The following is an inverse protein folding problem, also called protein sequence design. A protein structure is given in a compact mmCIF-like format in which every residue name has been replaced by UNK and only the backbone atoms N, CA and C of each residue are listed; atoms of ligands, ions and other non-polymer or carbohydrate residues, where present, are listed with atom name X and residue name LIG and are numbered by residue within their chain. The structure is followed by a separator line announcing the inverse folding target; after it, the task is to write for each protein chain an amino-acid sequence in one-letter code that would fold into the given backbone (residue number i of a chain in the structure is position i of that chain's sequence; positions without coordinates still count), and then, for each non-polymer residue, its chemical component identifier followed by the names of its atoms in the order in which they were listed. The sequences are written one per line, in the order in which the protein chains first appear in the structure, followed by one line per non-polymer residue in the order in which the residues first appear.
data_IF_895969245549
#
_entry.id   IF_895969245549
#
_cell.length_a   1.000
_cell.length_b   1.000
_cell.length_c   1.000
_cell.angle_alpha   90.00
_cell.angle_beta   90.00
_cell.angle_gamma   90.00
#
_symmetry.space_group_name_H-M   'P 1'
#
loop_
_entity.id
_entity.type
_entity.pdbx_description
1 polymer ?
#
# COMPACT_ATOMS: atom_id res chain seq x y z
N UNK A 1 6.27 16.18 -6.84
CA UNK A 1 6.66 16.62 -5.54
C UNK A 1 7.72 15.01 -5.06
N UNK A 2 8.55 15.40 -4.55
CA UNK A 2 9.90 14.01 -3.92
C UNK A 2 8.25 14.44 -3.01
N UNK A 3 7.52 12.99 -2.64
CA UNK A 3 6.61 12.74 -1.25
C UNK A 3 7.87 11.51 -0.06
N UNK A 4 7.89 11.46 0.85
CA UNK A 4 8.94 10.92 1.98
C UNK A 4 7.93 9.94 2.72
N UNK A 5 8.02 9.06 2.85
CA UNK A 5 7.60 8.36 4.29
C UNK A 5 8.60 7.53 4.80
N UNK A 6 8.13 7.34 6.55
CA UNK A 6 9.39 7.01 7.11
C UNK A 6 8.71 5.47 7.56
N UNK A 7 9.56 4.73 7.91
CA UNK A 7 9.72 3.55 8.83
C UNK A 7 10.05 3.56 9.95
N UNK A 8 8.89 3.56 10.83
CA UNK A 8 8.65 4.01 11.81
C UNK A 8 8.69 2.74 13.20
N UNK A 9 9.62 2.74 14.09
CA UNK A 9 9.53 1.86 15.59
C UNK A 9 9.01 3.04 16.49
N UNK A 10 8.05 2.56 17.66
CA UNK A 10 7.51 3.26 18.65
C UNK A 10 7.26 4.74 18.32
N UNK A 11 7.33 5.10 17.16
CA UNK A 11 7.16 6.55 16.72
C UNK A 11 8.59 7.34 16.52
N UNK A 12 9.74 6.32 16.51
CA UNK A 12 11.27 6.73 16.05
C UNK A 12 11.42 6.27 14.45
N UNK A 13 11.33 7.61 13.44
CA UNK A 13 12.24 7.19 12.21
C UNK A 13 13.72 6.14 11.91
N UNK A 14 13.19 5.33 11.70
CA UNK A 14 14.88 4.52 11.68
C UNK A 14 15.13 4.37 10.21
N UNK A 15 13.93 4.67 8.60
CA UNK A 15 14.26 4.35 7.39
C UNK A 15 13.13 5.25 6.91
N UNK A 16 13.92 5.98 5.72
CA UNK A 16 13.32 6.71 5.05
C UNK A 16 13.34 6.55 3.85
N UNK A 17 12.14 6.28 2.35
CA UNK A 17 11.65 6.33 1.52
C UNK A 17 11.38 7.66 0.83
N UNK A 18 11.60 7.54 -0.54
CA UNK A 18 11.18 9.04 -1.53
C UNK A 18 10.51 8.69 -2.51
N UNK A 19 9.37 8.54 -2.63
CA UNK A 19 8.37 8.36 -4.37
C UNK A 19 8.54 6.92 -4.19
N UNK A 20 8.56 6.05 -3.53
CA UNK A 20 8.46 4.66 -3.60
C UNK A 20 8.54 3.69 -2.04
N UNK A 21 8.26 2.73 -1.70
CA UNK A 21 8.29 2.10 -0.53
C UNK A 21 9.19 0.77 -0.50
N UNK A 22 9.84 0.01 -0.31
CA UNK A 22 10.10 -1.40 0.04
C UNK A 22 8.72 -1.71 1.24
N UNK A 23 8.26 -3.04 1.53
CA UNK A 23 7.86 -3.36 2.36
C UNK A 23 8.60 -4.16 3.71
N UNK A 24 10.07 -4.02 3.61
CA UNK A 24 10.62 -4.36 4.39
C UNK A 24 10.33 -6.16 5.14
N UNK A 25 10.15 -5.97 6.68
CA UNK A 25 10.23 -7.29 7.03
C UNK A 25 8.70 -7.62 7.29
N UNK A 26 7.71 -6.24 6.86
CA UNK A 26 6.20 -6.82 6.96
C UNK A 26 5.17 -8.01 5.70
N UNK A 27 4.62 -8.21 5.77
CA UNK A 27 3.76 -9.23 5.48
C UNK A 27 2.54 -8.95 4.89
N UNK A 28 1.60 -9.52 3.44
CA UNK A 28 0.47 -9.51 3.13
C UNK A 28 -1.01 -8.78 4.03
N UNK A 29 -0.70 -9.72 5.51
CA UNK A 29 -1.36 -9.84 6.58
C UNK A 29 -1.03 -8.48 8.04
N UNK A 30 0.10 -7.86 7.56
CA UNK A 30 0.12 -6.60 8.40
C UNK A 30 -0.64 -5.29 7.80
N UNK A 31 -0.80 -5.39 6.26
CA UNK A 31 -1.45 -4.40 5.95
C UNK A 31 -2.59 -3.92 6.47
N UNK A 32 -2.70 -2.64 6.96
CA UNK A 32 -3.61 -1.37 7.87
C UNK A 32 -4.28 -0.38 7.39
N UNK A 33 -5.57 -0.23 7.12
CA UNK A 33 -6.38 0.89 6.61
C UNK A 33 -7.30 0.99 7.89
N UNK A 34 -7.01 2.47 8.38
CA UNK A 34 -7.62 3.38 9.12
C UNK A 34 -7.68 4.45 8.72
N UNK A 35 -8.90 4.73 8.29
CA UNK A 35 -9.25 6.53 7.22
C UNK A 35 -10.32 7.19 8.79
N UNK A 36 -10.00 8.16 9.07
CA UNK A 36 -10.90 8.93 9.41
C UNK A 36 -11.94 9.67 9.07
N UNK A 37 -11.76 10.25 7.78
CA UNK A 37 -12.69 11.08 7.23
C UNK A 37 -13.52 10.54 6.34
N UNK A 38 -14.99 10.39 6.76
CA UNK A 38 -15.76 9.75 6.32
C UNK A 38 -16.48 10.71 5.28
N UNK A 39 -16.32 12.03 4.93
CA UNK A 39 -17.11 13.10 4.44
C UNK A 39 -16.52 13.83 3.40
N UNK A 40 -15.46 14.15 3.15
CA UNK A 40 -15.10 15.18 2.11
C UNK A 40 -13.97 14.40 1.17
N UNK A 41 -14.80 14.86 -0.23
CA UNK A 41 -14.33 13.80 -1.09
C UNK A 41 -12.56 14.32 -1.92
N UNK A 42 -12.04 14.98 -0.79
CA UNK A 42 -10.47 15.42 -1.50
C UNK A 42 -9.62 15.59 -0.32
N UNK A 43 -10.06 15.68 1.09
CA UNK A 43 -9.00 15.45 1.82
C UNK A 43 -8.85 14.80 3.00
N UNK A 44 -7.70 13.57 2.59
CA UNK A 44 -7.42 12.67 3.80
C UNK A 44 -6.92 13.42 5.21
N UNK A 45 -7.41 13.26 6.25
CA UNK A 45 -6.67 13.46 7.76
C UNK A 45 -5.30 13.17 7.84
N UNK A 46 -4.49 14.26 7.99
CA UNK A 46 -3.00 13.57 8.32
C UNK A 46 -3.22 13.06 9.50
N UNK A 47 -4.27 12.14 10.19
CA UNK A 47 -4.37 11.16 10.82
C UNK A 47 -5.08 9.92 10.55
N UNK A 48 -4.83 9.80 9.00
CA UNK A 48 -4.70 8.40 8.57
C UNK A 48 -4.07 7.87 8.06
N UNK A 49 -4.41 5.82 8.09
CA UNK A 49 -3.22 5.55 8.49
C UNK A 49 -3.39 4.29 6.99
N UNK A 50 -2.63 4.36 6.04
CA UNK A 50 -2.64 3.37 5.42
C UNK A 50 -1.35 2.52 4.81
N UNK A 51 -1.18 1.68 5.26
CA UNK A 51 -0.43 0.88 5.34
C UNK A 51 0.46 -0.08 6.40
N UNK A 52 1.57 -0.43 6.84
CA UNK A 52 2.18 -1.62 7.08
C UNK A 52 2.11 -1.31 8.56
N UNK A 53 1.63 -2.25 9.50
CA UNK A 53 1.57 -1.93 11.18
C UNK A 53 1.87 -3.66 11.50
N UNK A 54 3.08 -4.04 12.37
CA UNK A 54 3.48 -5.28 13.24
C UNK A 54 3.45 -4.38 14.68
N UNK A 55 3.99 -5.67 15.58
CA UNK A 55 4.61 -5.53 16.69
C UNK A 55 6.61 -5.58 16.76
N UNK A 56 7.32 -5.34 17.43
CA UNK A 56 8.59 -5.19 17.60
C UNK A 56 8.88 -6.86 17.41
N UNK A 57 8.25 -7.63 18.33
CA UNK A 57 8.22 -9.24 18.49
C UNK A 57 8.52 -9.48 17.07
N UNK A 58 7.60 -9.53 16.66
CA UNK A 58 7.07 -9.93 15.20
C UNK A 58 8.28 -9.33 14.41
N UNK A 59 8.40 -8.37 14.07
CA UNK A 59 9.70 -7.55 13.41
C UNK A 59 11.07 -8.58 13.63
N UNK A 60 11.26 -8.62 15.00
CA UNK A 60 12.42 -9.23 15.51
C UNK A 60 12.45 -10.54 14.95
N UNK A 61 11.67 -11.35 15.18
CA UNK A 61 11.83 -12.43 14.69
C UNK A 61 11.77 -13.06 13.29
N UNK A 62 11.64 -11.84 12.74
CA UNK A 62 11.45 -11.81 11.00
C UNK A 62 12.99 -11.34 10.58
N UNK A 63 13.25 -10.35 11.01
CA UNK A 63 14.70 -10.05 10.95
C UNK A 63 16.13 -11.47 11.50
N UNK A 64 15.61 -11.57 12.45
CA UNK A 64 16.49 -12.77 12.99
C UNK A 64 16.09 -14.02 11.81
N UNK A 65 15.23 -14.35 11.46
CA UNK A 65 15.23 -15.15 10.07
C UNK A 65 16.15 -14.84 8.87
N UNK A 66 15.97 -13.95 8.90
CA UNK A 66 16.99 -12.87 7.27
C UNK A 66 18.53 -12.96 7.81
N UNK A 67 18.90 -13.77 9.63
CA UNK A 67 20.15 -13.46 9.79
C UNK A 67 21.15 -12.12 10.41
N UNK A 68 19.60 -11.45 10.33
CA UNK A 68 19.68 -10.11 11.15
C UNK A 68 19.26 -10.37 13.00
N UNK A 69 20.57 -10.98 13.56
CA UNK A 69 20.12 -11.58 14.69
C UNK A 69 21.24 -10.81 15.69
N UNK A 70 21.16 -10.75 17.25
CA UNK A 70 21.61 -10.03 18.06
C UNK A 70 23.33 -10.19 18.09
N UNK A 71 23.27 -11.53 18.16
CA UNK A 71 24.98 -11.99 17.73
C UNK A 71 25.64 -11.45 16.46
N UNK A 72 24.86 -11.52 15.26
CA UNK A 72 25.23 -11.05 14.44
C UNK A 72 25.82 -9.47 14.04
N UNK A 73 24.71 -8.76 14.94
CA UNK A 73 24.76 -7.34 15.25
C UNK A 73 25.51 -7.28 16.08
N UNK A 74 26.37 -8.05 17.22
CA UNK A 74 27.40 -7.00 17.88
C UNK A 74 28.63 -7.61 17.58
N UNK A 75 28.95 -8.68 16.22
CA UNK A 75 30.13 -8.91 15.41
C UNK A 75 30.35 -7.45 14.54
N UNK A 76 28.93 -7.31 14.09
CA UNK A 76 29.32 -6.48 12.90
C UNK A 76 29.60 -5.21 13.70
N UNK A 77 28.75 -4.95 14.73
CA UNK A 77 29.01 -3.61 15.43
C UNK A 77 30.52 -3.15 15.91
N UNK A 78 30.67 -4.42 16.70
CA UNK A 78 32.34 -4.07 17.04
C UNK A 78 33.72 -4.01 15.86
N UNK A 79 33.48 -4.87 14.85
CA UNK A 79 34.60 -4.63 13.44
C UNK A 79 33.90 -2.42 12.61
N UNK A 80 32.61 -2.13 13.09
CA UNK A 80 32.28 -0.86 12.82
C UNK A 80 32.37 0.09 13.85
N UNK A 81 32.83 -0.66 14.73
CA UNK A 81 33.06 0.82 15.77
C UNK A 81 34.46 1.05 16.00
N UNK A 82 35.17 -0.11 15.65
CA UNK A 82 37.07 0.12 14.98
C UNK A 82 37.08 1.05 13.84
N UNK A 83 36.50 0.44 12.69
CA UNK A 83 36.23 1.64 11.31
C UNK A 83 36.11 3.03 11.79
N UNK A 84 35.10 3.50 12.75
CA UNK A 84 34.36 4.67 12.80
C UNK A 84 35.67 5.64 13.98
N UNK A 85 36.16 4.51 14.43
CA UNK A 85 37.24 6.02 15.08
C UNK A 85 38.27 5.72 14.68
N UNK A 86 38.92 4.53 13.66
CA UNK A 86 40.15 5.28 12.76
C UNK A 86 40.02 5.95 11.67
N UNK A 87 38.80 6.02 11.56
CA UNK A 87 38.60 7.44 10.34
C UNK A 87 38.20 8.51 11.17
N UNK A 88 37.41 8.85 12.38
CA UNK A 88 37.81 9.89 13.05
C UNK A 88 39.05 10.37 13.51
N UNK A 89 39.91 9.33 14.03
CA UNK A 89 41.49 9.98 14.08
C UNK A 89 42.33 10.07 12.50
N UNK A 90 41.61 9.39 11.49
CA UNK A 90 42.30 9.56 10.21
C UNK A 90 41.85 11.47 9.76
N UNK A 91 40.54 11.85 10.34
CA UNK A 91 40.17 12.75 9.51
C UNK A 91 40.37 14.16 10.81
N UNK A 92 41.15 13.11 12.14
CA UNK A 92 41.90 14.35 13.09
C UNK A 92 43.32 14.23 12.68
N UNK A 93 43.99 13.26 11.92
CA UNK A 93 45.30 13.94 11.84
C UNK A 93 45.43 14.86 10.26
N UNK A 94 45.01 14.58 9.43
CA UNK A 94 44.20 15.33 8.16
C UNK A 94 44.84 17.07 8.55
N UNK A 95 43.56 17.09 9.76
CA UNK A 95 43.73 18.55 10.07
C UNK A 95 44.78 18.98 11.23
N UNK A 96 45.21 18.47 11.38
CA UNK A 96 46.65 18.01 11.98
C UNK A 96 47.98 18.77 11.17
N UNK A 97 47.87 17.91 10.31
CA UNK A 97 48.78 18.11 9.11
C UNK A 97 48.54 19.52 8.52
N UNK A 98 47.15 19.69 8.19
CA UNK A 98 47.03 20.93 7.50
C UNK A 98 46.89 22.55 8.25
N UNK A 99 46.55 22.18 9.79
CA UNK A 99 47.40 23.52 10.38
C UNK A 99 48.84 23.32 10.73
N UNK A 100 49.57 22.49 10.80
CA UNK A 100 51.16 22.54 10.51
C UNK A 100 51.54 23.27 9.41
N UNK A 101 51.29 22.59 8.13
CA UNK A 101 51.40 23.26 6.91
C UNK A 101 51.33 24.92 6.41
N UNK A 102 50.63 25.06 7.34
CA UNK A 102 50.20 26.54 7.42
C UNK A 102 49.28 27.02 5.85
N UNK A 103 48.75 28.39 5.62
CA UNK A 103 48.23 29.11 4.32
C UNK A 103 47.04 29.41 4.37
N UNK A 104 45.90 28.38 5.51
CA UNK A 104 45.00 29.11 5.62
C UNK A 104 44.42 30.31 6.62
N UNK A 105 43.50 31.08 6.33
CA UNK A 105 43.43 31.78 7.54
C UNK A 105 42.80 31.97 9.02
N UNK A 106 42.91 32.84 9.96
CA UNK A 106 43.11 32.47 11.27
C UNK A 106 41.76 31.93 11.67
N UNK A 107 40.44 32.68 11.01
CA UNK A 107 39.14 31.93 11.44
C UNK A 107 39.35 30.26 10.97
N UNK A 108 39.66 29.84 9.98
CA UNK A 108 39.98 28.47 9.13
C UNK A 108 40.78 27.82 9.88
N UNK A 109 41.64 27.94 11.06
CA UNK A 109 42.78 27.82 11.79
C UNK A 109 41.85 27.55 13.07
N UNK A 110 41.34 28.16 13.38
CA UNK A 110 40.39 28.63 14.77
C UNK A 110 39.19 27.07 14.85
N UNK A 111 38.73 27.20 14.15
CA UNK A 111 37.46 26.08 13.76
C UNK A 111 37.65 24.70 13.18
N UNK A 112 39.31 24.66 12.60
CA UNK A 112 39.50 23.42 12.71
C UNK A 112 40.59 22.74 14.17
N UNK A 113 40.85 23.53 14.62
CA UNK A 113 40.80 23.62 16.03
C UNK A 113 39.87 23.26 16.91
N UNK A 114 38.77 23.66 16.70
CA UNK A 114 37.45 22.80 17.51
C UNK A 114 37.22 21.97 16.94
N UNK A 115 37.13 21.43 15.71
CA UNK A 115 36.53 20.37 14.63
C UNK A 115 37.55 18.97 15.39
N UNK A 116 38.80 19.30 15.21
CA UNK A 116 39.74 18.47 16.19
C UNK A 116 39.38 17.61 17.84
N UNK A 117 38.44 18.67 18.36
CA UNK A 117 38.57 18.71 19.95
C UNK A 117 37.56 18.15 20.03
N UNK A 118 36.08 17.75 18.96
CA UNK A 118 34.34 17.71 18.80
C UNK A 118 35.22 16.10 18.26
N UNK A 119 36.21 15.66 17.29
CA UNK A 119 36.36 14.50 17.25
C UNK A 119 36.98 13.76 18.26
N UNK A 120 38.20 14.16 18.78
CA UNK A 120 38.60 13.89 20.02
C UNK A 120 37.36 13.49 21.01
N UNK A 121 36.20 14.23 21.14
CA UNK A 121 35.67 13.99 21.95
C UNK A 121 34.82 12.92 21.70
N UNK A 122 34.12 12.76 20.89
CA UNK A 122 33.83 11.48 19.77
C UNK A 122 34.43 10.39 20.36
N UNK A 123 35.68 10.58 19.85
CA UNK A 123 36.20 9.36 20.28
C UNK A 123 36.29 8.53 21.31
N UNK A 124 36.59 9.43 22.55
CA UNK A 124 36.58 9.05 23.51
C UNK A 124 35.36 8.76 24.56
N UNK A 125 34.21 9.46 23.82
CA UNK A 125 32.86 8.85 24.19
C UNK A 125 32.83 7.12 23.56
N UNK A 126 33.19 6.31 23.23
CA UNK A 126 32.73 5.63 21.94
C UNK A 126 33.79 4.17 22.21
N UNK A 127 34.87 5.34 22.62
CA UNK A 127 36.15 3.44 22.30
C UNK A 127 36.09 2.37 22.89
N UNK A 128 35.71 2.56 24.16
CA UNK A 128 35.40 1.84 25.07
C UNK A 128 33.96 1.08 25.13
N UNK A 129 33.12 1.28 24.66
CA UNK A 129 31.58 1.02 24.63
C UNK A 129 31.95 -0.62 23.60
N UNK A 130 30.36 -1.09 24.18
CA UNK A 130 29.63 -2.15 24.27
C UNK A 130 28.63 -2.41 23.46
N UNK A 131 28.04 -2.96 22.76
CA UNK A 131 26.44 -3.15 21.80
C UNK A 131 25.46 -2.67 22.72
N UNK A 132 25.80 -3.34 23.92
CA UNK A 132 24.61 -3.52 25.40
C UNK A 132 24.75 -1.46 25.56
N UNK A 133 25.89 -1.08 25.59
CA UNK A 133 25.88 -0.04 26.19
C UNK A 133 24.86 1.10 25.04
N UNK A 134 25.27 1.00 23.92
CA UNK A 134 24.49 1.63 22.92
C UNK A 134 22.74 1.09 23.15
N UNK A 135 22.20 -0.19 23.14
CA UNK A 135 20.86 -0.50 23.38
C UNK A 135 20.34 0.15 24.87
N UNK A 136 21.04 -0.12 25.71
CA UNK A 136 20.26 0.82 27.01
C UNK A 136 20.07 2.02 26.78
N UNK A 137 20.92 2.78 25.61
CA UNK A 137 20.87 4.27 25.90
C UNK A 137 19.85 4.86 24.57
N UNK A 138 19.33 4.03 24.36
CA UNK A 138 18.52 4.50 22.72
C UNK A 138 17.23 5.43 23.23
N UNK A 139 16.58 4.51 24.53
CA UNK A 139 15.55 5.56 24.92
C UNK A 139 15.58 6.59 25.16
N UNK A 140 16.89 6.83 25.77
CA UNK A 140 17.31 7.93 26.38
C UNK A 140 17.24 9.22 24.82
N UNK A 141 18.21 8.88 24.40
CA UNK A 141 18.53 9.76 22.88
C UNK A 141 17.72 9.90 22.31
N UNK A 142 16.66 8.76 21.70
CA UNK A 142 15.59 9.46 21.34
C UNK A 142 14.51 10.14 22.59
N UNK A 143 14.37 10.26 22.90
CA UNK A 143 13.79 10.95 23.89
C UNK A 143 14.30 12.71 23.81
N UNK A 144 15.58 12.54 24.14
CA UNK A 144 16.27 13.89 24.44
C UNK A 144 15.94 14.37 22.44
N UNK A 145 16.48 13.80 21.26
CA UNK A 145 16.41 13.94 20.61
C UNK A 145 15.14 14.58 19.64
N UNK A 146 13.70 14.05 20.03
CA UNK A 146 12.72 14.63 19.79
C UNK A 146 11.93 16.34 21.20
N UNK A 147 12.97 15.88 21.80
CA UNK A 147 12.85 17.21 22.90
C UNK A 147 13.87 18.48 22.69
N UNK A 148 14.79 18.47 21.53
CA UNK A 148 15.66 19.09 21.66
C UNK A 148 16.45 19.22 20.35
N UNK A 149 15.97 18.71 19.07
CA UNK A 149 16.67 18.72 17.63
C UNK A 149 16.57 20.06 17.40
N UNK A 150 17.49 20.39 17.16
CA UNK A 150 17.56 22.10 15.79
C UNK A 150 17.35 21.51 15.22
N UNK A 151 16.95 22.41 14.15
CA UNK A 151 16.75 22.32 12.51
C UNK A 151 18.93 22.09 12.19
N UNK A 152 19.39 21.99 12.02
CA UNK A 152 20.51 21.87 11.55
C UNK A 152 21.15 22.53 10.30
N UNK A 153 20.79 23.40 10.43
CA UNK A 153 20.90 24.33 8.82
C UNK A 153 22.21 23.87 7.96
N UNK A 154 23.11 23.42 8.36
CA UNK A 154 24.71 23.09 7.62
C UNK A 154 25.07 21.55 8.14
N UNK A 155 25.33 20.45 7.34
CA UNK A 155 25.18 19.25 7.51
C UNK A 155 26.88 18.88 7.65
N UNK A 156 27.55 20.13 7.10
CA UNK A 156 29.28 19.80 6.85
C UNK A 156 29.91 20.42 8.31
N UNK A 157 28.81 21.18 9.14
CA UNK A 157 29.58 21.57 10.56
C UNK A 157 29.63 20.62 11.50
N UNK A 158 30.91 20.06 12.02
CA UNK A 158 31.33 19.56 13.30
C UNK A 158 30.21 20.10 14.46
N UNK A 159 29.21 19.20 15.34
CA UNK A 159 28.79 20.06 15.99
C UNK A 159 28.49 18.84 17.71
N UNK A 160 29.31 19.20 18.64
CA UNK A 160 29.03 18.45 19.83
C UNK A 160 27.09 18.42 20.50
N UNK A 161 26.49 17.82 20.74
CA UNK A 161 25.52 17.68 21.45
C UNK A 161 25.54 17.85 23.17
N UNK A 162 25.32 19.31 23.73
CA UNK A 162 25.66 19.37 24.91
C UNK A 162 24.08 18.87 25.99
N UNK A 163 23.20 18.76 25.54
CA UNK A 163 22.08 18.34 26.53
C UNK A 163 22.31 17.18 27.37
N UNK A 164 23.12 16.19 27.09
CA UNK A 164 23.26 15.34 28.35
C UNK A 164 24.77 15.51 29.04
N UNK A 165 24.77 15.11 30.21
CA UNK A 165 26.01 14.41 30.84
C UNK A 165 26.80 13.09 30.88
N UNK A 166 25.97 12.27 30.11
CA UNK A 166 26.14 10.56 29.75
C UNK A 166 26.85 10.99 28.27
N UNK A 167 28.79 11.06 28.35
CA UNK A 167 29.01 11.02 26.98
C UNK A 167 28.62 10.49 25.67
N UNK A 168 27.68 9.10 25.67
CA UNK A 168 27.54 8.35 24.94
C UNK A 168 26.79 8.81 24.17
N UNK A 169 25.39 9.37 25.06
CA UNK A 169 24.54 10.13 24.55
C UNK A 169 24.79 11.26 23.80
N UNK A 170 25.71 11.87 23.75
CA UNK A 170 26.01 13.50 22.84
C UNK A 170 26.48 12.73 21.85
N UNK A 171 27.35 11.91 22.26
CA UNK A 171 27.92 10.95 21.07
C UNK A 171 26.73 10.66 20.15
N UNK A 172 25.69 10.12 20.34
CA UNK A 172 25.05 9.98 19.32
C UNK A 172 23.95 10.95 19.02
N UNK A 173 23.95 11.75 19.29
CA UNK A 173 23.56 13.31 18.89
C UNK A 173 24.43 13.83 18.25
N UNK A 174 25.43 14.31 18.38
CA UNK A 174 26.31 15.23 17.83
C UNK A 174 26.66 14.84 16.40
N UNK A 175 26.21 16.10 15.27
CA UNK A 175 26.66 16.23 14.09
C UNK A 175 28.15 16.04 13.99
N UNK A 176 28.83 14.13 13.47
CA UNK A 176 30.45 14.38 13.26
C UNK A 176 30.44 13.73 11.67
N UNK A 177 30.74 14.40 10.39
CA UNK A 177 30.53 13.59 9.64
C UNK A 177 31.85 13.17 9.53
N UNK A 178 32.02 11.78 8.89
CA UNK A 178 32.61 11.27 8.43
C UNK A 178 32.85 10.96 6.54
N UNK A 179 34.23 10.54 5.98
CA UNK A 179 34.02 9.87 4.66
C UNK A 179 33.54 9.45 4.05
N UNK A 180 32.80 10.05 2.66
CA UNK A 180 31.77 8.94 2.32
C UNK A 180 32.48 7.79 1.69
N UNK A 181 33.35 7.46 1.65
CA UNK A 181 33.89 6.34 0.80
C UNK A 181 33.76 5.27 1.88
N UNK A 182 33.51 5.32 3.41
CA UNK A 182 32.92 4.42 4.44
C UNK A 182 32.02 5.02 5.31
N UNK A 183 30.95 5.16 5.00
CA UNK A 183 30.11 5.49 5.98
C UNK A 183 29.24 4.27 6.58
N UNK A 184 28.80 3.84 7.40
CA UNK A 184 27.41 4.70 7.71
C UNK A 184 27.02 5.07 9.27
N UNK A 185 27.47 5.96 10.35
CA UNK A 185 26.55 5.77 11.35
C UNK A 185 24.98 6.32 10.60
N UNK A 186 24.65 5.24 11.26
CA UNK A 186 23.11 5.35 11.02
C UNK A 186 22.34 6.29 11.66
N UNK A 187 20.91 6.59 12.05
CA UNK A 187 20.48 7.18 13.02
C UNK A 187 21.31 7.21 14.28
N UNK A 188 21.53 8.12 14.84
CA UNK A 188 21.79 8.10 16.48
C UNK A 188 23.84 7.75 16.76
N UNK A 189 24.13 8.32 15.17
CA UNK A 189 25.75 8.10 15.06
C UNK A 189 26.29 6.38 15.18
N UNK A 190 25.38 5.59 14.88
CA UNK A 190 25.26 4.22 15.60
C UNK A 190 26.62 3.14 14.59
N UNK A 191 27.76 3.26 14.67
CA UNK A 191 28.82 1.53 13.89
C UNK A 191 28.15 0.72 13.31
N UNK A 192 27.20 1.28 12.38
CA UNK A 192 27.77 -0.04 10.67
C UNK A 192 27.58 0.53 9.52
N UNK A 193 27.66 0.00 8.66
CA UNK A 193 27.23 0.19 7.32
C UNK A 193 25.91 0.10 6.59
N UNK A 194 24.75 -1.28 7.23
CA UNK A 194 23.80 -2.05 7.18
C UNK A 194 22.81 -0.76 7.80
N UNK A 195 21.28 -0.75 7.78
CA UNK A 195 20.78 -0.28 8.71
C UNK A 195 19.62 -1.09 9.33
N UNK A 196 19.62 -2.39 9.05
CA UNK A 196 19.17 -2.75 9.41
C UNK A 196 20.10 -3.64 11.16
N UNK A 197 21.33 -3.58 10.83
CA UNK A 197 22.28 -3.59 12.03
C UNK A 197 21.55 -2.46 13.26
N UNK A 198 21.68 -1.20 12.87
CA UNK A 198 20.81 -0.54 13.89
C UNK A 198 19.78 -0.18 14.02
N UNK A 199 18.50 -0.89 13.15
CA UNK A 199 16.96 -1.18 13.89
C UNK A 199 17.13 -2.27 14.36
N UNK A 200 18.15 -3.88 14.32
CA UNK A 200 17.84 -4.67 15.30
C UNK A 200 18.70 -3.91 16.39
N UNK A 201 19.57 -4.02 16.60
CA UNK A 201 19.67 -2.98 17.75
C UNK A 201 18.81 -2.26 19.07
N UNK A 202 18.08 -1.33 18.22
CA UNK A 202 17.10 -0.59 18.40
C UNK A 202 15.48 -1.25 18.72
N UNK A 203 16.12 -2.18 17.91
CA UNK A 203 14.39 -3.49 18.51
C UNK A 203 14.86 -3.91 19.87
N UNK A 204 15.95 -4.15 19.70
CA UNK A 204 16.48 -4.89 21.29
C UNK A 204 16.22 -3.83 22.22
N UNK A 205 16.01 -2.51 22.62
CA UNK A 205 15.83 -1.59 23.42
C UNK A 205 13.98 -1.35 23.53
N UNK A 206 13.40 -1.70 22.35
CA UNK A 206 11.94 -1.55 22.69
C UNK A 206 11.62 -3.10 22.77
N UNK A 207 10.19 -2.92 24.18
CA UNK A 207 9.08 -3.76 24.63
C UNK A 207 8.52 -4.49 23.29
N UNK A 208 8.35 -5.53 23.33
CA UNK A 208 7.58 -6.59 22.36
C UNK A 208 6.45 -6.12 21.73
N UNK A 209 5.36 -5.39 22.55
CA UNK A 209 4.35 -4.38 22.05
C UNK A 209 4.71 -3.70 21.63
N UNK A 210 5.98 -3.03 21.22
CA UNK A 210 6.13 -1.95 20.64
C UNK A 210 5.67 -1.72 19.16
N UNK A 211 4.82 -0.66 18.94
CA UNK A 211 4.35 -0.31 17.10
C UNK A 211 5.76 -0.22 15.99
N UNK A 212 5.67 -1.44 15.10
CA UNK A 212 6.58 -0.84 13.67
C UNK A 212 5.61 -0.51 13.47
N UNK A 213 5.75 0.72 11.95
CA UNK A 213 4.70 1.10 11.27
C UNK A 213 5.62 1.44 10.28
N UNK A 214 5.10 1.48 8.65
CA UNK A 214 5.11 2.40 7.62
C UNK A 214 3.51 2.68 7.09
N UNK A 215 3.98 4.28 7.18
CA UNK A 215 2.36 4.88 6.70
C UNK A 215 2.89 5.29 4.87
N UNK A 216 1.95 4.59 3.98
CA UNK A 216 1.96 5.16 2.69
C UNK A 216 1.07 5.85 2.77
N UNK A 217 0.24 6.38 3.03
CA UNK A 217 -1.28 7.15 2.85
C UNK A 217 -0.55 8.47 1.91
N UNK A 218 0.47 9.12 1.48
CA UNK A 218 0.96 10.20 1.21
C UNK A 218 1.49 9.74 0.36
N UNK A 219 2.35 8.62 -0.43
CA UNK A 219 2.71 8.02 -1.51
C UNK A 219 0.91 7.70 -2.28
N UNK A 220 0.25 7.20 -1.66
CA UNK A 220 -0.85 6.89 -2.21
C UNK A 220 -1.20 7.90 -2.87
N UNK A 221 -1.87 9.01 -1.72
CA UNK A 221 -2.14 10.74 -2.13
C UNK A 221 -1.42 11.01 -3.40
N UNK A 222 -0.23 11.20 -3.62
CA UNK A 222 0.82 11.67 -4.70
C UNK A 222 0.91 10.50 -6.24
N UNK A 223 -0.02 9.71 -5.71
CA UNK A 223 -0.94 8.77 -6.77
C UNK A 223 0.97 7.76 -7.26
N UNK A 224 1.52 7.28 -6.17
CA UNK A 224 2.80 6.49 -6.63
C UNK A 224 2.89 5.00 -6.28
N UNK A 225 1.72 4.81 -5.36
CA UNK A 225 1.28 3.77 -4.70
C UNK A 225 -0.32 3.64 -5.21
N UNK A 226 -1.16 2.04 -5.02
CA UNK A 226 -2.17 1.86 -5.20
C UNK A 226 -2.52 1.67 -3.89
N UNK A 227 -4.02 2.28 -3.43
CA UNK A 227 -4.91 2.25 -1.96
C UNK A 227 -4.78 0.74 -1.74
N UNK A 228 -5.44 0.51 -0.70
CA UNK A 228 -5.99 -0.80 -0.56
C UNK A 228 -7.07 -1.07 -0.05
N UNK A 229 -7.30 -0.92 -1.57
CA UNK A 229 -9.16 -0.54 -1.98
C UNK A 229 -9.60 -1.94 -1.59
N UNK A 230 -8.79 -3.22 -1.17
CA UNK A 230 -9.69 -4.42 -0.85
C UNK A 230 -9.81 -4.08 0.40
N UNK A 231 -8.90 -3.59 1.37
CA UNK A 231 -9.29 -3.17 3.10
C UNK A 231 -10.63 -2.98 3.26
N UNK A 232 -10.39 -1.74 2.36
CA UNK A 232 -11.44 -0.59 2.77
C UNK A 232 -13.07 -1.14 2.10
N UNK A 233 -13.22 -2.16 0.63
CA UNK A 233 -14.10 -3.03 0.39
C UNK A 233 -14.63 -3.83 1.86
N UNK A 234 -13.75 -4.39 2.06
CA UNK A 234 -13.98 -5.23 3.14
C UNK A 234 -14.91 -4.36 4.59
N UNK A 235 -14.23 -3.35 4.87
CA UNK A 235 -14.85 -2.21 5.91
C UNK A 235 -15.46 -1.80 5.51
N UNK A 236 -16.72 -1.35 4.47
CA UNK A 236 -17.69 -0.60 3.86
C UNK A 236 -18.39 -2.13 3.88
N UNK A 237 -18.23 -3.46 3.71
CA UNK A 237 -19.14 -4.91 3.50
C UNK A 237 -19.49 -4.84 2.39
N UNK A 238 -19.29 -4.06 1.22
CA UNK A 238 -19.57 -3.59 -0.23
C UNK A 238 -18.56 -3.30 -0.86
N UNK A 239 -18.19 -4.06 -2.38
CA UNK A 239 -17.28 -3.33 -3.51
C UNK A 239 -18.09 -2.24 -3.81
N UNK A 240 -16.78 -1.90 -4.14
CA UNK A 240 -16.96 -0.15 -4.79
C UNK A 240 -17.75 -0.05 -6.43
N UNK A 241 -17.83 -1.10 -7.22
CA UNK A 241 -18.48 -1.57 -8.60
C UNK A 241 -19.89 -1.55 -7.46
N UNK A 242 -20.11 -2.01 -6.78
CA UNK A 242 -21.63 -2.35 -6.44
C UNK A 242 -22.02 -1.09 -5.43
N UNK A 243 -21.53 -0.48 -4.80
CA UNK A 243 -22.07 0.84 -4.43
C UNK A 243 -22.39 2.15 -5.60
N UNK A 244 -21.71 2.36 -6.68
CA UNK A 244 -21.31 2.50 -7.96
C UNK A 244 -22.97 2.46 -8.86
N UNK A 245 -23.10 0.94 -8.90
CA UNK A 245 -24.81 -0.24 -9.04
C UNK A 245 -25.65 0.40 -8.45
N UNK A 246 -25.26 0.83 -6.98
CA UNK A 246 -26.59 1.24 -6.10
C UNK A 246 -26.91 2.62 -6.42
N UNK A 247 -25.50 3.37 -6.81
CA UNK A 247 -26.34 4.49 -6.66
C UNK A 247 -26.89 5.08 -8.21
N UNK A 248 -26.90 4.69 -9.66
CA UNK A 248 -27.15 4.16 -10.58
C UNK A 248 -28.59 3.72 -10.23
N UNK A 249 -28.88 2.81 -9.68
CA UNK A 249 -30.45 2.13 -9.35
C UNK A 249 -30.99 3.38 -8.57
N UNK A 250 -30.53 4.40 -7.56
CA UNK A 250 -31.07 5.30 -7.18
C UNK A 250 -31.54 6.72 -7.79
N UNK A 251 -30.58 6.64 -9.22
CA UNK A 251 -31.24 8.05 -9.89
C UNK A 251 -31.87 7.36 -10.66
N UNK A 252 -32.20 5.99 -11.20
CA UNK A 252 -33.03 5.75 -11.98
C UNK A 252 -34.73 5.31 -10.89
N UNK A 253 -34.60 5.27 -9.89
CA UNK A 253 -35.86 5.02 -9.26
C UNK A 253 -36.08 7.08 -9.20
N UNK A 254 -35.54 7.61 -8.85
CA UNK A 254 -35.88 9.42 -8.75
C UNK A 254 -36.57 9.36 -10.10
N UNK A 255 -35.59 8.98 -11.28
CA UNK A 255 -36.50 9.15 -13.05
C UNK A 255 -37.31 9.08 -13.00
N UNK A 256 -37.64 7.83 -12.71
CA UNK A 256 -39.01 6.88 -12.90
C UNK A 256 -40.05 7.32 -12.31
N UNK A 257 -39.53 7.99 -11.00
CA UNK A 257 -40.86 8.92 -10.13
C UNK A 257 -41.24 9.79 -10.29
N UNK A 258 -40.54 10.91 -11.07
CA UNK A 258 -40.52 11.94 -11.97
C UNK A 258 -42.05 12.45 -12.88
N UNK A 259 -42.33 10.87 -13.59
CA UNK A 259 -43.40 10.51 -14.48
C UNK A 259 -43.49 9.38 -14.75
N UNK A 260 -44.34 8.83 -13.73
CA UNK A 260 -45.00 7.42 -13.25
C UNK A 260 -45.55 7.05 -14.83
N UNK A 261 -46.54 7.94 -15.47
CA UNK A 261 -47.21 7.80 -16.50
C UNK A 261 -46.57 7.99 -18.12
N UNK A 262 -45.99 8.07 -18.11
CA UNK A 262 -44.76 8.33 -19.09
C UNK A 262 -43.73 6.87 -19.58
N UNK A 263 -44.64 6.25 -20.02
CA UNK A 263 -44.66 5.38 -20.81
C UNK A 263 -42.63 5.03 -21.47
N UNK A 264 -42.70 5.91 -22.04
CA UNK A 264 -41.48 6.00 -23.05
C UNK A 264 -40.20 6.26 -22.11
N UNK A 265 -40.34 6.95 -21.05
CA UNK A 265 -39.56 7.07 -19.65
C UNK A 265 -39.61 6.19 -19.06
N UNK A 266 -40.33 5.41 -18.65
CA UNK A 266 -40.20 3.77 -17.98
C UNK A 266 -39.84 2.51 -18.72
N UNK A 267 -40.06 2.61 -19.95
CA UNK A 267 -39.09 1.69 -20.96
C UNK A 267 -37.57 2.37 -20.41
N UNK A 268 -37.11 3.54 -20.94
CA UNK A 268 -35.76 4.03 -20.88
C UNK A 268 -35.14 3.22 -19.38
N UNK A 269 -36.02 4.10 -18.35
CA UNK A 269 -35.37 3.21 -16.83
C UNK A 269 -35.26 1.63 -16.81
N UNK A 270 -36.59 0.47 -17.11
CA UNK A 270 -36.47 0.03 -17.20
C UNK A 270 -35.08 -0.88 -17.89
N UNK A 271 -34.65 -0.62 -19.38
CA UNK A 271 -33.91 -1.04 -19.69
C UNK A 271 -32.72 -0.46 -19.57
N UNK A 272 -32.17 0.69 -18.95
CA UNK A 272 -30.99 1.70 -17.96
C UNK A 272 -30.65 0.45 -16.67
N UNK A 273 -31.78 0.02 -15.91
CA UNK A 273 -31.50 -0.60 -14.77
C UNK A 273 -30.41 -2.09 -15.33
N UNK A 274 -30.96 -3.32 -16.53
CA UNK A 274 -30.59 -3.94 -16.86
C UNK A 274 -29.10 -3.60 -17.43
N UNK A 275 -28.86 -2.48 -17.87
CA UNK A 275 -27.53 -2.19 -18.04
C UNK A 275 -26.76 -1.69 -16.99
N UNK A 276 -27.09 -1.38 -15.92
CA UNK A 276 -26.29 -0.69 -14.48
C UNK A 276 -26.30 -2.35 -14.29
N UNK A 277 -26.87 -3.45 -14.06
CA UNK A 277 -26.63 -4.82 -13.65
C UNK A 277 -25.57 -5.33 -14.51
N UNK A 278 -25.47 -4.88 -15.66
CA UNK A 278 -24.31 -5.52 -16.39
C UNK A 278 -22.88 -5.09 -16.75
N UNK A 279 -22.96 -3.53 -16.67
CA UNK A 279 -21.86 -2.92 -15.74
C UNK A 279 -21.29 -3.46 -15.11
N UNK A 280 -22.60 -3.62 -13.69
CA UNK A 280 -21.45 -4.54 -12.36
C UNK A 280 -20.98 -5.43 -12.50
N UNK A 281 -21.80 -6.32 -13.27
CA UNK A 281 -21.17 -7.55 -13.27
C UNK A 281 -20.15 -7.97 -14.35
N UNK A 282 -19.66 -7.28 -15.60
CA UNK A 282 -18.53 -6.84 -16.47
C UNK A 282 -17.26 -6.21 -15.14
N UNK A 283 -17.44 -5.54 -14.57
CA UNK A 283 -16.31 -4.54 -13.65
C UNK A 283 -15.69 -5.50 -12.77
N UNK A 284 -16.87 -6.25 -11.93
CA UNK A 284 -16.04 -7.41 -11.24
C UNK A 284 -15.48 -8.71 -12.16
N UNK A 285 -16.42 -9.29 -13.01
CA UNK A 285 -15.35 -10.19 -13.35
C UNK A 285 -14.11 -9.75 -13.98
N UNK A 286 -13.87 -8.58 -14.81
CA UNK A 286 -12.80 -7.89 -15.14
C UNK A 286 -11.70 -7.41 -14.24
N UNK A 287 -11.98 -6.67 -13.05
CA UNK A 287 -11.01 -6.40 -11.88
C UNK A 287 -10.93 -7.84 -11.23
N UNK A 288 -11.40 -8.97 -11.11
CA UNK A 288 -11.30 -10.07 -10.57
C UNK A 288 -10.10 -10.52 -11.25
N UNK A 289 -9.95 -10.67 -12.34
CA UNK A 289 -9.51 -11.70 -13.31
C UNK A 289 -8.15 -10.72 -14.09
N UNK A 290 -8.24 -9.70 -13.93
CA UNK A 290 -6.93 -8.66 -14.52
C UNK A 290 -5.97 -8.83 -12.71
N UNK A 291 -6.70 -8.93 -11.44
CA UNK A 291 -5.80 -8.43 -10.48
C UNK A 291 -5.28 -9.77 -9.55
N UNK A 292 -5.99 -10.96 -9.81
CA UNK A 292 -5.92 -11.98 -9.74
C UNK A 292 -5.43 -13.05 -9.98
N UNK A 293 -4.18 -13.53 -10.19
CA UNK A 293 -3.37 -14.14 -10.98
C UNK A 293 -3.81 -16.07 -10.82
N UNK A 294 -4.36 -16.34 -9.94
CA UNK A 294 -5.27 -17.63 -9.72
C UNK A 294 -6.02 -17.57 -10.42
N UNK A 295 -7.06 -16.37 -10.33
CA UNK A 295 -8.61 -16.04 -11.53
C UNK A 295 -8.22 -15.56 -12.99
N UNK A 296 -7.16 -14.79 -13.37
CA UNK A 296 -6.24 -14.93 -14.61
C UNK A 296 -6.46 -16.46 -15.68
N UNK A 297 -6.00 -17.17 -14.07
CA UNK A 297 -5.33 -18.78 -14.76
C UNK A 297 -6.80 -19.27 -15.31
N UNK A 298 -7.64 -19.32 -14.31
CA UNK A 298 -8.98 -19.89 -14.28
C UNK A 298 -9.69 -19.61 -15.54
N UNK A 299 -9.83 -18.15 -15.77
CA UNK A 299 -10.48 -17.37 -16.92
C UNK A 299 -9.76 -18.32 -18.14
N UNK A 300 -8.48 -18.15 -18.36
CA UNK A 300 -7.85 -18.64 -19.69
C UNK A 300 -7.96 -20.14 -19.79
N UNK A 301 -8.30 -20.85 -18.67
CA UNK A 301 -8.72 -22.11 -18.45
C UNK A 301 -10.08 -22.53 -18.92
N UNK A 302 -11.30 -21.62 -18.52
CA UNK A 302 -12.49 -22.36 -19.05
C UNK A 302 -13.17 -21.21 -20.07
N UNK A 303 -12.63 -20.02 -20.68
CA UNK A 303 -13.14 -19.89 -21.16
C UNK A 303 -13.36 -20.25 -22.61
N UNK A 304 -14.24 -20.22 -23.59
CA UNK A 304 -14.66 -20.83 -24.52
C UNK A 304 -13.62 -20.80 -25.94
N UNK A 305 -13.16 -18.94 -25.78
CA UNK A 305 -12.02 -19.12 -26.98
C UNK A 305 -10.61 -19.40 -26.87
N UNK A 306 -10.19 -19.24 -25.36
CA UNK A 306 -9.07 -19.86 -24.88
C UNK A 306 -8.59 -21.38 -25.12
N UNK A 307 -9.84 -21.84 -24.96
CA UNK A 307 -9.73 -23.41 -24.70
C UNK A 307 -9.44 -24.10 -26.37
N UNK A 308 -9.49 -23.15 -27.19
CA UNK A 308 -9.34 -23.87 -28.49
C UNK A 308 -8.19 -23.76 -29.51
N UNK A 309 -8.02 -22.38 -28.62
CA UNK A 309 -6.49 -21.73 -29.25
C UNK A 309 -5.12 -22.65 -29.10
N UNK A 310 -4.13 -22.89 -30.34
CA UNK A 310 -3.55 -23.67 -29.95
C UNK A 310 -2.06 -22.60 -30.45
N UNK A 311 -1.49 -22.63 -29.50
CA UNK A 311 -0.03 -21.37 -29.15
C UNK A 311 1.15 -22.49 -29.45
N UNK A 312 1.91 -22.03 -30.56
CA UNK A 312 3.26 -22.58 -30.77
C UNK A 312 4.34 -22.16 -29.88
N UNK A 313 5.35 -22.68 -29.40
CA UNK A 313 6.39 -22.83 -28.14
C UNK A 313 6.86 -21.38 -28.93
N UNK A 314 7.49 -21.32 -30.25
CA UNK A 314 8.13 -19.65 -30.55
C UNK A 314 7.49 -18.55 -30.12
N UNK A 315 5.96 -18.64 -29.87
CA UNK A 315 5.42 -17.47 -29.75
C UNK A 315 4.61 -17.60 -28.35
N UNK A 316 5.44 -18.38 -27.17
CA UNK A 316 4.55 -18.51 -26.08
C UNK A 316 4.72 -16.86 -25.08
N UNK A 317 6.03 -16.20 -25.34
CA UNK A 317 6.48 -15.35 -24.63
C UNK A 317 5.91 -13.97 -25.32
N UNK A 318 5.95 -14.16 -26.45
CA UNK A 318 4.89 -12.97 -27.15
C UNK A 318 3.05 -12.80 -26.73
N UNK A 319 2.54 -14.15 -26.82
CA UNK A 319 1.66 -14.44 -26.19
C UNK A 319 1.12 -13.92 -24.84
N UNK A 320 1.89 -14.38 -23.86
CA UNK A 320 2.30 -13.93 -22.35
C UNK A 320 1.97 -12.17 -22.27
N UNK A 321 3.21 -11.62 -23.03
CA UNK A 321 3.53 -9.96 -23.24
C UNK A 321 1.68 -8.86 -23.50
N UNK A 322 1.26 -10.03 -24.37
CA UNK A 322 -0.46 -9.76 -24.62
C UNK A 322 -1.52 -10.10 -23.69
N UNK A 323 -0.88 -10.75 -23.12
CA UNK A 323 -2.94 -11.59 -22.57
C UNK A 323 -3.56 -10.93 -21.53
N UNK A 324 -3.01 -9.70 -20.85
CA UNK A 324 -3.66 -9.58 -20.44
C UNK A 324 -4.50 -8.22 -21.34
N UNK A 325 -4.18 -7.50 -22.29
CA UNK A 325 -4.86 -7.04 -23.50
C UNK A 325 -6.01 -7.74 -23.97
N UNK A 326 -5.50 -8.81 -24.29
CA UNK A 326 -6.38 -10.09 -25.09
C UNK A 326 -7.58 -9.98 -23.77
N UNK A 327 -7.09 -10.64 -23.05
CA UNK A 327 -8.30 -10.79 -21.88
C UNK A 327 -9.26 -9.67 -21.63
N UNK A 328 -8.65 -8.55 -21.79
CA UNK A 328 -9.22 -6.92 -21.66
C UNK A 328 -10.34 -7.06 -22.92
N UNK A 329 -9.82 -7.23 -23.84
CA UNK A 329 -10.82 -7.28 -25.03
C UNK A 329 -11.93 -7.64 -24.95
N UNK A 330 -11.33 -9.48 -24.57
CA UNK A 330 -12.42 -10.33 -24.92
C UNK A 330 -13.42 -10.16 -23.61
N UNK A 331 -13.27 -9.70 -22.57
CA UNK A 331 -14.49 -8.83 -21.52
C UNK A 331 -15.18 -8.32 -21.81
N UNK A 332 -14.44 -7.00 -22.62
CA UNK A 332 -14.96 -5.64 -22.71
C UNK A 332 -16.34 -6.37 -24.10
N UNK A 333 -15.95 -7.58 -24.44
CA UNK A 333 -16.84 -7.87 -26.05
C UNK A 333 -17.92 -8.98 -25.45
N UNK A 334 -17.91 -9.32 -24.44
CA UNK A 334 -18.77 -9.90 -23.43
C UNK A 334 -20.21 -9.62 -22.90
N UNK A 335 -21.03 -10.00 -23.37
CA UNK A 335 -22.78 -9.60 -23.30
C UNK A 335 -23.33 -9.91 -21.71
N UNK A 336 -22.84 -9.25 -20.33
CA UNK A 336 -23.14 -9.73 -19.71
C UNK A 336 -24.44 -9.57 -19.16
N UNK A 337 -25.32 -8.88 -20.05
CA UNK A 337 -26.62 -9.00 -19.28
C UNK A 337 -27.34 -10.30 -20.30
N UNK A 338 -26.36 -11.07 -20.82
CA UNK A 338 -27.17 -12.77 -20.99
C UNK A 338 -26.59 -13.48 -19.55
N UNK A 339 -27.77 -13.23 -18.90
CA UNK A 339 -27.56 -14.15 -17.55
C UNK A 339 -27.07 -15.61 -17.27
N UNK A 340 -27.82 -16.50 -18.64
CA UNK A 340 -26.37 -17.97 -18.46
C UNK A 340 -24.94 -17.53 -18.97
N UNK A 341 -24.78 -16.91 -19.36
CA UNK A 341 -23.53 -16.52 -19.65
C UNK A 341 -22.49 -16.15 -18.54
N UNK A 342 -23.22 -14.93 -17.92
CA UNK A 342 -22.74 -14.06 -16.72
C UNK A 342 -22.21 -15.40 -15.39
N UNK A 343 -23.85 -16.33 -15.38
CA UNK A 343 -23.75 -16.90 -14.42
C UNK A 343 -22.66 -17.96 -14.65
N UNK A 344 -22.92 -18.83 -16.01
CA UNK A 344 -21.77 -19.71 -16.11
C UNK A 344 -20.25 -18.92 -15.94
N UNK A 345 -19.91 -18.19 -16.03
CA UNK A 345 -18.44 -17.32 -16.28
C UNK A 345 -18.56 -17.07 -14.65
N UNK A 346 -19.08 -16.92 -13.79
CA UNK A 346 -19.08 -16.43 -12.36
C UNK A 346 -19.15 -17.90 -11.74
N UNK A 347 -19.43 -18.50 -12.01
CA UNK A 347 -19.41 -19.97 -11.55
C UNK A 347 -18.10 -20.66 -11.83
N UNK A 348 -17.65 -20.77 -12.92
CA UNK A 348 -16.50 -21.20 -13.46
C UNK A 348 -15.67 -20.83 -13.59
N UNK A 349 -15.15 -19.12 -12.93
CA UNK A 349 -14.19 -18.37 -13.00
C UNK A 349 -13.91 -17.90 -11.70
N UNK A 350 -15.28 -17.56 -10.88
CA UNK A 350 -15.40 -16.76 -10.00
C UNK A 350 -15.18 -17.62 -8.75
N UNK A 351 -15.97 -18.64 -9.04
CA UNK A 351 -16.37 -19.48 -8.14
C UNK A 351 -17.57 -19.06 -7.66
N UNK A 352 -18.30 -18.30 -8.19
CA UNK A 352 -19.49 -17.05 -7.29
C UNK A 352 -20.79 -18.11 -8.27
N UNK A 353 -22.12 -18.17 -7.03
CA UNK A 353 -23.03 -18.57 -7.78
C UNK A 353 -23.99 -17.91 -7.66
N UNK A 354 -25.00 -17.27 -8.98
CA UNK A 354 -25.99 -16.67 -8.85
C UNK A 354 -27.48 -17.40 -8.36
N UNK A 355 -28.05 -16.53 -7.34
CA UNK A 355 -29.35 -17.35 -6.73
C UNK A 355 -30.14 -17.35 -7.40
N UNK A 356 -30.30 -19.23 -7.24
CA UNK A 356 -31.03 -19.49 -8.18
C UNK A 356 -32.61 -19.01 -8.61
N UNK A 357 -33.00 -18.57 -7.13
CA UNK A 357 -34.33 -17.99 -7.35
C UNK A 357 -34.74 -16.82 -8.13
N UNK A 358 -33.57 -15.60 -7.88
CA UNK A 358 -33.83 -14.94 -9.22
C UNK A 358 -33.82 -14.65 -10.42
N UNK A 359 -32.80 -15.96 -11.13
CA UNK A 359 -32.26 -16.04 -12.37
C UNK A 359 -33.70 -16.20 -13.17
N UNK A 360 -34.95 -16.84 -13.01
CA UNK A 360 -36.43 -16.81 -13.74
C UNK A 360 -36.31 -15.94 -14.26
N UNK A 361 -36.57 -14.82 -13.39
CA UNK A 361 -36.99 -13.31 -13.22
C UNK A 361 -36.23 -12.31 -13.81
N UNK A 362 -35.01 -12.66 -13.50
CA UNK A 362 -34.05 -12.15 -14.60
C UNK A 362 -33.70 -12.12 -16.12
N UNK A 363 -34.07 -13.59 -16.68
CA UNK A 363 -34.30 -13.40 -17.61
C UNK A 363 -35.63 -13.14 -18.64
N UNK A 364 -36.50 -13.18 -17.88
CA UNK A 364 -37.65 -12.60 -18.42
C UNK A 364 -37.23 -11.25 -18.47
N UNK A 365 -36.81 -10.14 -17.25
CA UNK A 365 -36.77 -8.80 -18.06
C UNK A 365 -35.64 -8.37 -18.68
N UNK A 366 -34.33 -9.81 -18.81
CA UNK A 366 -33.61 -9.36 -20.49
C UNK A 366 -34.16 -9.61 -21.79
N UNK A 367 -35.39 -10.41 -21.18
CA UNK A 367 -35.98 -10.15 -22.89
C UNK A 367 -37.20 -9.18 -23.08
N UNK A 368 -37.27 -8.71 -21.72
CA UNK A 368 -37.92 -7.30 -21.97
C UNK A 368 -37.26 -5.97 -22.57
N UNK A 369 -36.01 -6.25 -21.80
CA UNK A 369 -35.01 -5.08 -22.33
C UNK A 369 -34.84 -5.37 -23.59
N UNK A 370 -34.68 -6.77 -24.47
CA UNK A 370 -33.95 -6.90 -25.44
C UNK A 370 -35.31 -6.42 -26.44
N UNK A 371 -37.07 -6.46 -26.44
CA UNK A 371 -37.47 -6.11 -26.92
C UNK A 371 -37.51 -4.49 -27.31
N UNK A 372 -37.23 -3.63 -25.86
CA UNK A 372 -37.28 -2.30 -25.41
C UNK A 372 -36.07 -1.73 -26.99
N UNK A 373 -35.11 -2.33 -26.59
CA UNK A 373 -33.67 -1.48 -26.86
C UNK A 373 -33.91 -2.11 -28.90
N UNK A 374 -34.16 -3.72 -29.11
CA UNK A 374 -33.47 -3.85 -30.41
C UNK A 374 -35.02 -3.48 -31.13
N UNK A 375 -35.54 -3.45 -30.70
CA UNK A 375 -37.66 -3.83 -31.11
C UNK A 375 -38.16 -2.44 -30.81
N UNK A 376 -37.41 -1.37 -30.70
CA UNK A 376 -38.10 0.14 -30.12
C UNK A 376 -39.40 0.02 -28.82
N UNK A 377 -39.38 -1.18 -28.52
CA UNK A 377 -40.41 -1.31 -27.55
C UNK A 377 -41.66 -1.76 -27.95
N UNK A 378 -41.37 -2.84 -28.85
CA UNK A 378 -42.27 -3.78 -29.52
C UNK A 378 -41.80 -5.37 -29.05
N UNK A 379 -42.89 -5.93 -28.65
CA UNK A 379 -42.75 -7.60 -29.04
C UNK A 379 -42.37 -8.03 -30.46
N UNK A 380 -42.10 -9.20 -30.58
CA UNK A 380 -41.86 -9.97 -32.20
C UNK A 380 -42.96 -10.24 -32.95
N UNK A 381 -44.55 -9.97 -32.01
CA UNK A 381 -45.39 -9.91 -32.58
C UNK A 381 -45.43 -7.98 -32.91
N UNK A 382 -44.96 -7.23 -32.88
CA UNK A 382 -45.17 -5.93 -33.34
C UNK A 382 -46.47 -5.07 -32.00
N UNK A 383 -46.78 -6.03 -30.88
CA UNK A 383 -47.12 -5.51 -30.22
C UNK A 383 -46.40 -4.41 -28.72
N UNK A 384 -46.55 -2.89 -28.35
CA UNK A 384 -46.18 -2.07 -27.54
C UNK A 384 -46.09 -3.08 -26.33
N UNK A 385 -44.43 -3.07 -26.08
CA UNK A 385 -43.93 -3.32 -24.79
C UNK A 385 -44.98 -2.32 -23.67
N UNK A 386 -45.56 -2.68 -22.89
CA UNK A 386 -46.04 -2.17 -21.86
C UNK A 386 -44.97 -2.09 -20.25
N UNK A 387 -44.22 -1.05 -19.93
CA UNK A 387 -44.11 -0.69 -18.69
C UNK A 387 -44.72 0.22 -17.98
N UNK A 388 -45.06 -0.07 -16.59
CA UNK A 388 -45.30 1.26 -15.53
C UNK A 388 -44.56 1.36 -14.97
N UNK A 389 -44.35 2.33 -13.90
CA UNK A 389 -43.44 2.69 -12.31
C UNK A 389 -43.35 1.29 -12.05
N UNK A 390 -44.50 0.59 -11.45
CA UNK A 390 -44.42 -0.88 -10.81
C UNK A 390 -43.53 -1.90 -11.37
N UNK A 391 -43.77 -1.83 -12.85
CA UNK A 391 -42.92 -3.02 -13.42
C UNK A 391 -41.26 -2.17 -13.36
N UNK A 392 -40.93 -1.07 -13.43
CA UNK A 392 -39.52 -0.27 -12.92
C UNK A 392 -39.33 -1.05 -11.30
N UNK A 393 -40.09 -0.14 -10.40
CA UNK A 393 -39.94 -0.49 -8.90
C UNK A 393 -39.28 -2.22 -8.44
N UNK A 394 -40.41 -2.97 -9.14
CA UNK A 394 -39.89 -4.49 -9.16
C UNK A 394 -39.03 -5.44 -9.22
N UNK A 395 -38.37 -4.57 -10.74
CA UNK A 395 -36.97 -4.81 -11.03
C UNK A 395 -36.11 -4.05 -10.39
N UNK A 396 -35.85 -2.92 -10.01
CA UNK A 396 -34.74 -2.50 -9.43
C UNK A 396 -35.13 -3.39 -8.04
N UNK A 397 -36.09 -4.04 -7.45
CA UNK A 397 -35.80 -4.16 -6.09
C UNK A 397 -34.93 -6.02 -6.42
N UNK A 398 -35.51 -6.68 -7.46
CA UNK A 398 -35.39 -7.96 -8.04
C UNK A 398 -33.36 -7.75 -8.44
N UNK A 399 -32.78 -6.99 -9.45
CA UNK A 399 -31.41 -6.98 -9.32
C UNK A 399 -30.67 -6.10 -8.54
N UNK A 400 -31.20 -5.28 -7.61
CA UNK A 400 -30.32 -5.02 -6.07
C UNK A 400 -30.46 -6.16 -5.58
N UNK A 401 -31.59 -6.98 -4.65
CA UNK A 401 -31.33 -8.29 -4.32
C UNK A 401 -30.35 -9.33 -4.83
N UNK A 402 -30.61 -9.27 -5.81
CA UNK A 402 -29.66 -10.33 -6.43
C UNK A 402 -28.30 -9.46 -7.21
N UNK A 403 -27.60 -8.57 -7.21
CA UNK A 403 -26.48 -8.24 -7.34
C UNK A 403 -25.82 -8.06 -5.83
N UNK A 404 -26.83 -7.52 -4.38
CA UNK A 404 -26.21 -7.37 -3.67
C UNK A 404 -25.58 -9.13 -2.93
N UNK A 405 -26.45 -10.16 -2.99
CA UNK A 405 -25.92 -11.57 -2.97
C UNK A 405 -24.78 -11.93 -3.87
N UNK A 406 -24.52 -11.82 -4.28
CA UNK A 406 -23.04 -11.87 -5.74
C UNK A 406 -21.99 -10.89 -5.03
N UNK A 407 -22.16 -9.55 -4.67
CA UNK A 407 -21.51 -8.56 -4.02
C UNK A 407 -20.85 -9.20 -2.68
N UNK A 408 -21.53 -9.87 -1.78
CA UNK A 408 -21.33 -10.54 -0.71
C UNK A 408 -20.11 -11.63 -0.99
N UNK A 409 -20.70 -12.70 -1.63
CA UNK A 409 -19.90 -13.55 -2.21
C UNK A 409 -18.44 -13.14 -2.68
N UNK A 410 -18.32 -11.82 -3.44
CA UNK A 410 -17.14 -11.25 -3.99
C UNK A 410 -16.45 -11.48 -2.63
N UNK A 411 -16.62 -10.28 -1.81
CA UNK A 411 -16.14 -9.76 -0.24
C UNK A 411 -15.94 -11.22 0.28
N UNK A 412 -16.31 -12.41 0.77
CA UNK A 412 -15.83 -13.64 1.02
C UNK A 412 -14.72 -13.97 0.77
N UNK A 413 -14.26 -13.65 -0.62
CA UNK A 413 -13.43 -14.32 -1.10
C UNK A 413 -12.09 -13.22 -0.59
N UNK A 414 -12.55 -11.92 -0.91
CA UNK A 414 -11.23 -11.05 -0.60
C UNK A 414 -11.07 -11.33 0.93
N UNK A 415 -11.44 -11.42 2.18
CA UNK A 415 -11.18 -11.99 3.45
C UNK A 415 -10.49 -13.10 3.40
N UNK A 416 -11.21 -13.82 2.63
CA UNK A 416 -10.60 -15.57 2.60
C UNK A 416 -8.76 -15.37 2.23
N UNK A 417 -8.53 -14.25 1.18
CA UNK A 417 -7.43 -14.45 1.11
C UNK A 417 -6.46 -13.36 2.15
N UNK A 418 -6.65 -12.72 2.80
CA UNK A 418 -6.80 -11.60 3.90
C UNK A 418 -6.15 -12.84 5.06
N UNK A 419 -6.51 -13.54 4.99
CA UNK A 419 -6.59 -14.43 6.17
C UNK A 419 -5.47 -15.74 6.11
N UNK A 420 -5.16 -16.07 4.61
CA UNK A 420 -4.61 -17.53 4.68
C UNK A 420 -3.68 -17.41 3.75
N UNK A 421 -2.38 -16.56 3.82
CA UNK A 421 -0.81 -15.87 3.66
C UNK A 421 -0.02 -16.03 4.45
#
# INVERSE_FOLDING_TARGET
MPTWVALEIDGFAVRDYVTHHDTWYFHEHDRVREVLSVDTKDEMSPDDFIGYRASAATIRRRMTLAGYDLQACDAHFREYLDKVISEAQDIIGFRVDSLQNGGHPEEANAQMILDIEMYQKFIDAIKDTVLEDWIALFPQAVKLQRETMPLWDNWREVKWFEGSNVPLVCAMLSNIPLYPEYPVTYSLNFPADHPDYFITAYLASCPDDAVCELNIAELIRAGYEADFTDLEEIQQGTTIPFRNFCQSLDDLAGLSSLKPDDQVLQRMCFSSIITAMEAYLSDIMKREVLQNEPIKRRFVEKYSKFEKEKLPVPQLYQFLDGLDTLISKELNETSFHNIETARKMYRDVLLIEFPNAFVPALHRAVAKRHDIVHRNGKTPGGQPVQIISHDVTELLKLVSQSMSDIDRQVLDGLTEDNETL
#
